data_IF_158517787463
#
_entry.id   IF_158517787463
#
_cell.length_a   1.000
_cell.length_b   1.000
_cell.length_c   1.000
_cell.angle_alpha   90.00
_cell.angle_beta   90.00
_cell.angle_gamma   90.00
#
_symmetry.space_group_name_H-M   'P 1'
#
loop_
_entity.id
_entity.type
_entity.pdbx_description
1 polymer ?
#
# COMPACT_ATOMS: atom_id res chain seq x y z
N UNK A 1 7.58 -23.62 -6.95
CA UNK A 1 6.92 -23.76 -8.55
C UNK A 1 6.36 -21.99 -8.35
N UNK A 2 6.40 -21.62 -9.37
CA UNK A 2 6.49 -20.62 -9.90
C UNK A 2 4.86 -20.03 -10.88
N UNK A 3 3.85 -19.53 -10.37
CA UNK A 3 2.79 -19.87 -10.81
C UNK A 3 2.72 -17.87 -11.46
N UNK A 4 1.56 -18.06 -12.35
CA UNK A 4 1.39 -16.50 -12.95
C UNK A 4 0.06 -16.74 -12.85
N UNK A 5 -0.46 -15.33 -12.87
CA UNK A 5 -1.58 -14.72 -12.76
C UNK A 5 -2.25 -14.64 -13.51
N UNK A 6 -3.12 -14.96 -14.42
CA UNK A 6 -3.48 -14.74 -16.00
C UNK A 6 -4.41 -13.69 -16.08
N UNK A 7 -5.45 -13.39 -14.96
CA UNK A 7 -6.20 -12.35 -14.75
C UNK A 7 -6.09 -11.38 -13.73
N UNK A 8 -6.52 -9.96 -13.64
CA UNK A 8 -6.44 -9.31 -12.80
C UNK A 8 -7.57 -9.49 -11.37
N UNK A 9 -7.38 -9.25 -10.24
CA UNK A 9 -8.54 -9.56 -9.32
C UNK A 9 -9.23 -8.35 -9.77
N UNK A 10 -10.55 -7.91 -9.06
CA UNK A 10 -11.72 -7.20 -9.08
C UNK A 10 -11.36 -6.42 -8.41
N UNK A 11 -11.56 -4.90 -8.75
CA UNK A 11 -11.65 -3.72 -7.76
C UNK A 11 -12.35 -3.70 -6.88
N UNK A 12 -13.42 -4.82 -6.52
CA UNK A 12 -14.35 -5.08 -4.92
C UNK A 12 -13.60 -5.82 -4.27
N UNK A 13 -12.15 -6.85 -4.97
CA UNK A 13 -11.94 -7.83 -4.45
C UNK A 13 -10.92 -6.72 -3.44
N UNK A 14 -10.08 -5.84 -3.73
CA UNK A 14 -9.44 -4.75 -3.24
C UNK A 14 -9.91 -3.83 -2.42
N UNK A 15 -11.09 -3.22 -2.80
CA UNK A 15 -11.86 -2.76 -1.68
C UNK A 15 -12.08 -2.98 -0.44
N UNK A 16 -12.39 -4.82 -0.77
CA UNK A 16 -12.89 -5.47 0.80
C UNK A 16 -11.67 -5.35 1.75
N UNK A 17 -10.32 -5.20 1.09
CA UNK A 17 -8.95 -5.47 2.03
C UNK A 17 -8.53 -4.45 2.13
N UNK A 18 -8.71 -3.22 1.95
CA UNK A 18 -8.46 -1.52 1.91
C UNK A 18 -8.60 -1.46 2.90
N UNK A 19 -8.23 -0.61 4.15
CA UNK A 19 -8.57 0.09 5.38
C UNK A 19 -9.72 1.33 5.00
N UNK A 20 -10.76 1.70 5.42
CA UNK A 20 -11.23 2.88 5.20
C UNK A 20 -10.75 4.15 4.67
N UNK A 21 -9.77 4.48 6.15
CA UNK A 21 -8.91 5.85 5.84
C UNK A 21 -7.87 5.47 4.86
N UNK A 22 -7.37 4.19 4.54
CA UNK A 22 -6.86 4.07 2.71
C UNK A 22 -7.40 3.88 1.80
N UNK A 23 -8.86 3.68 2.02
CA UNK A 23 -9.24 4.29 0.82
C UNK A 23 -9.53 5.44 0.18
N UNK A 24 -10.12 5.98 1.13
CA UNK A 24 -10.65 7.77 1.21
C UNK A 24 -9.13 8.41 1.00
N UNK A 25 -8.35 7.93 1.12
CA UNK A 25 -7.01 8.59 0.58
C UNK A 25 -6.61 8.58 -0.43
N UNK A 26 -6.56 7.01 -1.50
CA UNK A 26 -6.20 6.25 -2.62
C UNK A 26 -6.96 6.92 -3.28
N UNK A 27 -8.33 7.45 -3.09
CA UNK A 27 -9.28 7.93 -4.06
C UNK A 27 -9.61 9.50 -3.93
N UNK A 28 -8.94 9.70 -3.06
CA UNK A 28 -9.22 11.07 -2.85
C UNK A 28 -7.60 11.57 -4.22
N UNK A 29 -6.65 10.77 -3.95
CA UNK A 29 -5.30 11.14 -4.78
C UNK A 29 -5.72 10.99 -5.78
N UNK A 30 -6.21 9.35 -6.33
CA UNK A 30 -5.92 8.70 -7.53
C UNK A 30 -7.68 8.85 -8.22
N UNK A 31 -7.74 8.22 -9.11
CA UNK A 31 -9.06 8.36 -10.01
C UNK A 31 -9.65 6.77 -9.67
N UNK A 32 -8.96 5.85 -10.00
CA UNK A 32 -8.76 4.16 -9.94
C UNK A 32 -7.49 3.74 -9.59
N UNK A 33 -7.95 2.18 -8.88
CA UNK A 33 -6.86 1.26 -9.56
C UNK A 33 -5.86 0.88 -10.60
N UNK A 34 -4.53 0.76 -10.85
CA UNK A 34 -3.80 0.72 -11.97
C UNK A 34 -3.70 -0.84 -12.06
N UNK A 35 -3.40 -1.36 -13.68
CA UNK A 35 -3.27 -2.58 -13.50
C UNK A 35 -2.58 -3.65 -13.12
N UNK A 36 -1.04 -3.11 -12.18
CA UNK A 36 -0.38 -3.83 -11.54
C UNK A 36 -0.53 -3.74 -10.02
N UNK A 37 -1.76 -2.74 -9.85
CA UNK A 37 -2.17 -2.75 -8.55
C UNK A 37 -3.19 -3.47 -8.18
N UNK A 38 -4.23 -4.19 -9.23
CA UNK A 38 -5.10 -5.30 -9.20
C UNK A 38 -4.60 -6.65 -9.27
N UNK A 39 -3.03 -7.09 -9.50
CA UNK A 39 -2.42 -7.66 -9.45
C UNK A 39 -1.93 -8.35 -8.12
N UNK A 40 -1.28 -7.00 -7.93
CA UNK A 40 -0.52 -6.98 -6.80
C UNK A 40 -1.00 -6.93 -5.35
N UNK A 41 -1.79 -5.96 -5.09
CA UNK A 41 -2.09 -5.65 -4.06
C UNK A 41 -2.50 -6.58 -2.94
N UNK A 42 -3.51 -7.13 -3.75
CA UNK A 42 -4.32 -8.60 -2.48
C UNK A 42 -3.28 -9.36 -2.58
N UNK A 43 -2.35 -9.89 -2.85
CA UNK A 43 -1.34 -10.78 -3.37
C UNK A 43 -0.26 -10.55 -1.91
N UNK A 44 0.28 -9.18 -1.93
CA UNK A 44 1.31 -9.19 -1.02
C UNK A 44 0.42 -8.62 0.42
N UNK A 45 -1.25 -8.32 0.10
CA UNK A 45 -1.89 -8.31 1.92
C UNK A 45 -1.87 -9.52 1.90
N UNK A 46 -1.87 -10.93 1.38
CA UNK A 46 -2.10 -11.87 1.70
C UNK A 46 -1.08 -12.87 1.62
N UNK A 47 0.43 -11.70 2.07
CA UNK A 47 1.87 -12.59 2.25
C UNK A 47 2.22 -13.50 1.56
N UNK A 48 1.80 -13.64 0.03
CA UNK A 48 2.74 -13.72 -1.13
C UNK A 48 3.35 -13.60 -1.37
N UNK A 49 4.47 -14.11 -2.21
CA UNK A 49 5.45 -13.47 -2.90
C UNK A 49 5.48 -13.29 -4.08
N UNK A 50 5.39 -12.08 -4.85
CA UNK A 50 5.20 -11.93 -6.05
C UNK A 50 6.25 -11.09 -6.45
N UNK A 51 5.83 -11.01 -7.94
CA UNK A 51 7.24 -10.33 -8.69
C UNK A 51 5.92 -9.79 -10.19
N UNK A 52 6.49 -8.45 -9.63
CA UNK A 52 5.48 -7.62 -10.69
C UNK A 52 6.40 -6.79 -12.16
N UNK A 53 6.38 -7.49 -13.13
CA UNK A 53 6.86 -6.85 -14.36
C UNK A 53 5.62 -5.69 -15.05
N UNK A 54 6.32 -4.83 -14.96
CA UNK A 54 5.16 -3.90 -15.71
C UNK A 54 6.05 -2.75 -16.46
N UNK A 55 5.57 -1.97 -17.44
CA UNK A 55 6.53 -0.54 -17.95
C UNK A 55 7.00 0.23 -17.05
N UNK A 56 8.14 0.87 -17.41
CA UNK A 56 7.99 2.19 -16.37
C UNK A 56 7.30 3.24 -15.92
N UNK A 57 6.85 3.96 -15.01
CA UNK A 57 5.39 5.26 -15.07
C UNK A 57 4.09 3.90 -14.42
N UNK A 58 4.12 2.53 -14.22
CA UNK A 58 3.53 1.58 -14.52
C UNK A 58 2.83 1.33 -12.81
N UNK A 59 3.76 2.31 -12.40
CA UNK A 59 2.93 2.45 -10.54
C UNK A 59 2.86 1.18 -9.79
N UNK A 60 4.52 0.69 -9.99
CA UNK A 60 4.98 -0.67 -9.49
C UNK A 60 5.14 -0.62 -7.98
N UNK A 61 5.78 0.86 -7.85
CA UNK A 61 6.10 0.62 -6.22
C UNK A 61 4.84 1.20 -5.66
N UNK A 62 3.86 2.00 -6.21
CA UNK A 62 2.78 2.23 -5.40
C UNK A 62 2.14 1.11 -5.21
N UNK A 63 2.14 -0.38 -5.68
CA UNK A 63 1.08 -1.30 -5.44
C UNK A 63 1.56 -1.89 -4.65
N UNK A 64 2.81 -1.92 -4.21
CA UNK A 64 3.80 -2.55 -3.16
C UNK A 64 3.52 -1.33 -1.37
N UNK A 65 3.96 -0.27 -2.43
CA UNK A 65 3.73 0.44 -0.91
C UNK A 65 2.35 0.70 -0.56
N UNK A 66 1.21 0.77 -1.30
CA UNK A 66 -0.24 0.63 -1.12
C UNK A 66 -0.67 -0.52 0.05
N UNK A 67 -0.12 -1.50 -0.48
CA UNK A 67 -0.46 -3.13 0.71
C UNK A 67 0.35 -2.61 1.75
N UNK A 68 1.42 -2.49 1.83
CA UNK A 68 2.12 -1.86 3.48
C UNK A 68 1.94 -1.33 4.22
N UNK A 69 1.46 0.32 3.61
CA UNK A 69 0.16 1.06 4.27
C UNK A 69 -0.74 1.12 4.91
N UNK A 70 -1.74 -0.16 4.09
CA UNK A 70 -2.54 -1.10 4.53
C UNK A 70 -2.51 -1.99 6.16
N UNK A 71 -1.66 -2.32 5.50
CA UNK A 71 -1.32 -3.24 6.92
C UNK A 71 -0.51 -2.39 8.22
N UNK A 72 -0.08 -1.31 8.00
CA UNK A 72 0.52 -0.49 9.05
C UNK A 72 -0.60 0.21 9.45
N UNK A 73 -1.52 0.59 8.82
CA UNK A 73 -2.84 1.19 9.30
C UNK A 73 -3.77 0.20 10.17
N UNK A 74 -3.75 -0.49 9.63
CA UNK A 74 -4.77 -2.31 10.62
C UNK A 74 -3.95 -2.50 11.69
N UNK A 75 -3.00 -2.13 11.45
CA UNK A 75 -2.00 -2.90 12.94
C UNK A 75 -2.36 -1.53 13.72
N UNK A 76 -2.17 -0.50 13.57
CA UNK A 76 -2.27 0.76 14.26
C UNK A 76 -3.95 1.08 14.99
N UNK A 77 -4.53 0.94 14.07
CA UNK A 77 -6.34 1.07 14.48
C UNK A 77 -6.52 0.19 15.52
N UNK A 78 -5.84 -1.06 15.33
CA UNK A 78 -5.76 -2.42 16.70
C UNK A 78 -5.05 -2.04 17.77
N UNK A 79 -4.67 -1.35 17.49
CA UNK A 79 -3.37 -0.77 18.30
C UNK A 79 -2.42 -2.15 18.99
N UNK A 80 -2.21 -2.80 17.56
CA UNK A 80 -1.23 -3.97 17.44
C UNK A 80 0.51 -3.02 17.04
N UNK A 81 0.28 -2.41 16.12
CA UNK A 81 1.57 -1.77 15.87
C UNK A 81 2.78 -1.86 16.68
N UNK A 82 3.52 -1.99 16.85
CA UNK A 82 4.47 -2.04 17.64
C UNK A 82 6.35 -1.41 17.14
N UNK A 83 7.17 -1.28 18.06
CA UNK A 83 8.49 -0.48 17.43
C UNK A 83 9.45 -2.06 17.10
N UNK A 84 9.20 -2.10 15.88
CA UNK A 84 9.70 -2.95 15.28
C UNK A 84 9.73 -2.46 13.25
N UNK A 85 10.44 -3.20 12.96
CA UNK A 85 10.11 -3.38 11.59
C UNK A 85 9.50 -4.18 11.01
N UNK A 86 8.76 -3.06 10.13
CA UNK A 86 7.30 -3.83 9.41
C UNK A 86 8.11 -4.16 7.86
N UNK A 87 8.72 -3.26 7.43
CA UNK A 87 9.28 -3.45 6.02
C UNK A 87 10.55 -3.02 4.97
N UNK A 88 11.60 -3.67 4.59
CA UNK A 88 12.71 -3.64 4.06
C UNK A 88 12.28 -2.94 2.74
N UNK A 89 12.78 -1.63 2.25
CA UNK A 89 12.93 -1.48 0.90
C UNK A 89 14.23 -1.70 0.24
N UNK A 90 14.15 -1.93 -0.68
CA UNK A 90 15.72 -2.33 -1.39
C UNK A 90 15.56 -1.69 -2.79
N UNK A 91 16.56 -0.68 -3.17
CA UNK A 91 17.05 -0.45 -4.80
C UNK A 91 18.32 -0.56 -4.72
N UNK A 92 18.68 -0.26 -6.10
CA UNK A 92 19.63 -0.63 -6.60
C UNK A 92 20.62 1.01 -6.98
N UNK A 93 19.85 1.77 -7.00
CA UNK A 93 20.02 3.31 -7.00
C UNK A 93 19.84 4.18 -5.34
N UNK A 94 20.22 4.81 -4.73
CA UNK A 94 20.42 5.60 -3.73
C UNK A 94 19.63 7.13 -4.52
N UNK A 95 19.59 7.16 -5.78
CA UNK A 95 18.69 8.23 -5.93
C UNK A 95 17.44 7.66 -5.88
N UNK A 96 16.89 6.44 -5.90
CA UNK A 96 15.20 6.08 -5.80
C UNK A 96 15.03 5.89 -4.45
N UNK A 97 15.91 6.17 -3.24
CA UNK A 97 15.77 5.87 -2.35
C UNK A 97 15.08 7.29 -1.73
N UNK A 98 15.09 8.38 -2.55
CA UNK A 98 14.47 9.80 -2.09
C UNK A 98 12.89 9.30 -2.43
N UNK A 99 12.04 8.37 -3.11
CA UNK A 99 10.85 8.39 -3.53
C UNK A 99 10.14 7.07 -2.03
N UNK A 100 10.75 6.76 -1.40
CA UNK A 100 9.92 6.44 -0.24
C UNK A 100 9.15 7.76 0.53
N UNK A 101 9.43 8.83 0.70
CA UNK A 101 9.01 9.99 0.93
C UNK A 101 8.02 10.42 0.75
N UNK A 102 7.69 10.02 -0.95
CA UNK A 102 6.24 10.61 -1.49
C UNK A 102 5.52 9.35 -1.72
N UNK A 103 6.45 8.17 -1.75
CA UNK A 103 5.12 6.64 -1.76
C UNK A 103 4.83 6.35 -0.21
N UNK A 104 5.27 6.59 0.53
CA UNK A 104 4.64 5.97 1.70
C UNK A 104 4.87 7.22 2.66
N UNK A 105 5.96 7.96 3.65
CA UNK A 105 5.55 8.75 4.69
C UNK A 105 4.59 10.14 4.31
N UNK A 106 4.37 10.74 2.87
CA UNK A 106 3.21 11.64 2.82
C UNK A 106 1.99 11.08 2.93
N UNK A 107 2.06 9.51 2.11
CA UNK A 107 0.76 8.73 2.28
C UNK A 107 -0.01 8.40 4.10
N UNK A 108 1.36 8.17 4.66
CA UNK A 108 0.88 7.64 6.38
C UNK A 108 0.70 9.06 7.13
N UNK A 109 1.14 10.05 6.60
CA UNK A 109 0.54 11.56 7.15
C UNK A 109 -0.57 11.75 6.72
N UNK A 110 -0.76 11.78 5.50
CA UNK A 110 -2.42 12.31 4.97
C UNK A 110 -3.54 11.22 5.43
N UNK A 111 -2.99 9.76 5.41
CA UNK A 111 -4.24 8.98 6.05
C UNK A 111 -4.47 9.06 7.49
N UNK A 112 -3.13 9.90 8.48
CA UNK A 112 -3.55 10.13 9.78
C UNK A 112 -4.32 11.51 10.21
N UNK A 113 -4.20 12.55 9.03
CA UNK A 113 -4.82 13.61 9.04
C UNK A 113 -6.80 13.12 8.78
N UNK A 114 -6.85 12.31 7.72
CA UNK A 114 -7.82 11.56 7.34
C UNK A 114 -8.68 11.19 8.73
N UNK A 115 -8.37 9.96 9.36
CA UNK A 115 -8.04 9.36 10.54
C UNK A 115 -8.52 10.18 11.85
N UNK A 116 -7.79 11.59 11.67
CA UNK A 116 -8.10 12.05 12.87
C UNK A 116 -9.27 13.23 12.44
N UNK A 117 -9.90 13.48 11.35
CA UNK A 117 -11.44 13.96 11.17
C UNK A 117 -12.56 13.04 10.94
N UNK A 118 -12.22 11.96 11.30
CA UNK A 118 -13.39 10.41 11.64
C UNK A 118 -13.02 10.11 13.35
N UNK A 119 -11.96 11.22 14.07
CA UNK A 119 -12.63 10.98 15.44
C UNK A 119 -11.26 10.06 16.16
N UNK A 120 -10.60 9.26 15.08
CA UNK A 120 -9.60 8.38 15.15
C UNK A 120 -8.23 8.65 15.38
N UNK A 121 -7.21 8.82 16.00
CA UNK A 121 -5.77 9.13 16.39
C UNK A 121 -5.57 7.80 16.25
N UNK A 122 -4.52 7.65 15.08
CA UNK A 122 -3.51 6.61 14.52
C UNK A 122 -2.35 6.99 14.90
N UNK A 123 -1.84 6.50 16.07
CA UNK A 123 -0.40 6.35 15.91
C UNK A 123 0.41 5.26 15.35
N UNK A 124 0.78 5.60 14.13
CA UNK A 124 1.42 4.81 13.15
C UNK A 124 2.89 5.62 12.35
N UNK A 125 3.85 5.27 12.35
CA UNK A 125 4.99 6.35 12.09
C UNK A 125 5.30 5.60 10.70
#
# INVERSE_FOLDING_TARGET
MISHLEKPHKKEDLLSVLHPYVKEWFFKTFKEFSLPQLYGVLEIHNKNNILISAPTGGTKTLTSTLAIINELVILADKKQLKDKVYCIYCNPLRALSRDIEFNLQKPLEEIKKIAKKHGKDLEIR
#
